data_IF_676504802847
#
_entry.id   IF_676504802847
#
_cell.length_a   1.000
_cell.length_b   1.000
_cell.length_c   1.000
_cell.angle_alpha   90.00
_cell.angle_beta   90.00
_cell.angle_gamma   90.00
#
_symmetry.space_group_name_H-M   'P 1'
#
loop_
_entity.id
_entity.type
_entity.pdbx_description
1 polymer ?
#
# COMPACT_ATOMS: atom_id res chain seq x y z
N UNK A 1 -2.31 -22.90 15.10
CA UNK A 1 -2.70 -22.50 14.26
C UNK A 1 -3.48 -20.82 14.35
N UNK A 2 -2.46 -20.18 14.24
CA UNK A 2 -3.15 -18.52 14.86
C UNK A 2 -4.32 -18.45 13.66
N UNK A 3 -5.54 -17.91 13.83
CA UNK A 3 -6.13 -17.43 13.01
C UNK A 3 -6.37 -16.26 13.00
N UNK A 4 -5.52 -15.85 11.81
CA UNK A 4 -5.60 -14.58 11.14
C UNK A 4 -7.04 -13.92 10.70
N UNK A 5 -7.95 -13.53 11.44
CA UNK A 5 -9.32 -12.71 11.67
C UNK A 5 -9.36 -12.13 10.18
N UNK A 6 -9.68 -12.41 9.28
CA UNK A 6 -10.04 -11.86 8.15
C UNK A 6 -11.06 -10.84 8.72
N UNK A 7 -10.92 -9.63 9.48
CA UNK A 7 -11.77 -8.69 9.70
C UNK A 7 -11.79 -7.88 8.12
N UNK A 8 -13.22 -7.93 7.42
CA UNK A 8 -13.69 -7.29 6.28
C UNK A 8 -13.08 -5.79 6.26
N UNK A 9 -12.18 -5.32 5.78
CA UNK A 9 -11.62 -3.85 5.93
C UNK A 9 -10.09 -4.27 5.60
N UNK A 10 -9.90 -5.03 3.94
CA UNK A 10 -9.13 -5.67 3.62
C UNK A 10 -7.81 -4.61 3.40
N UNK A 11 -7.78 -3.38 3.38
CA UNK A 11 -6.84 -2.40 2.67
C UNK A 11 -6.19 -1.82 3.78
N UNK A 12 -4.39 -1.33 3.70
CA UNK A 12 -4.10 -0.46 4.76
C UNK A 12 -4.75 0.73 4.34
N UNK A 13 -5.08 1.26 5.39
CA UNK A 13 -4.55 2.89 5.58
C UNK A 13 -3.64 3.78 5.51
N UNK A 14 -3.58 5.23 5.22
CA UNK A 14 -2.62 5.42 5.18
C UNK A 14 -1.70 5.59 6.67
N UNK A 15 -2.43 5.80 7.26
CA UNK A 15 -1.91 5.51 9.36
C UNK A 15 -0.95 4.09 9.09
N UNK A 16 -1.52 3.37 8.58
CA UNK A 16 -1.25 2.19 8.90
C UNK A 16 0.24 1.86 7.95
N UNK A 17 0.32 2.14 6.55
CA UNK A 17 1.04 2.47 6.17
C UNK A 17 2.26 3.57 6.90
N UNK A 18 2.29 4.74 7.27
CA UNK A 18 3.35 5.18 7.93
C UNK A 18 3.75 4.64 9.67
N UNK A 19 2.82 3.42 10.66
CA UNK A 19 3.43 2.66 10.98
C UNK A 19 4.03 1.64 10.39
N UNK A 20 3.87 1.21 9.15
CA UNK A 20 4.62 0.10 9.00
C UNK A 20 6.18 1.08 8.14
N UNK A 21 6.13 1.81 7.67
CA UNK A 21 7.43 2.90 7.48
C UNK A 21 8.16 3.11 9.02
N UNK A 22 7.49 3.13 10.19
CA UNK A 22 8.64 3.64 11.08
C UNK A 22 9.17 1.95 11.87
N UNK A 23 8.04 1.49 11.62
CA UNK A 23 8.69 0.34 11.93
C UNK A 23 9.54 -0.96 11.97
N UNK A 24 9.57 -0.70 10.02
CA UNK A 24 10.30 -1.23 9.06
C UNK A 24 11.87 -0.80 9.14
N UNK A 25 11.65 0.91 9.14
CA UNK A 25 13.07 1.72 8.77
C UNK A 25 13.67 1.67 10.35
N UNK A 26 13.18 2.33 10.79
CA UNK A 26 13.56 2.33 12.08
C UNK A 26 13.57 0.86 13.34
N UNK A 27 12.82 0.69 13.40
CA UNK A 27 12.72 -0.76 14.73
C UNK A 27 13.09 -1.79 13.95
N UNK A 28 13.53 -2.09 12.80
CA UNK A 28 13.85 -3.56 11.77
C UNK A 28 13.58 -4.43 12.37
N UNK A 29 11.61 -4.45 12.48
CA UNK A 29 10.70 -5.24 12.85
C UNK A 29 10.97 -6.37 11.48
N UNK A 30 10.44 -7.53 12.12
CA UNK A 30 10.40 -8.22 11.11
C UNK A 30 8.99 -8.19 10.37
N UNK A 31 8.33 -8.64 9.33
CA UNK A 31 7.04 -8.32 8.39
C UNK A 31 5.42 -9.32 9.33
N UNK A 32 6.58 -10.52 10.47
CA UNK A 32 4.99 -11.11 11.07
C UNK A 32 4.70 -10.30 12.47
N UNK A 33 5.89 -9.44 12.52
CA UNK A 33 5.85 -8.59 14.15
C UNK A 33 4.86 -7.57 13.98
N UNK A 34 5.33 -6.94 12.58
CA UNK A 34 4.55 -5.60 12.29
C UNK A 34 3.49 -6.33 11.65
N UNK A 35 2.74 -7.43 11.40
CA UNK A 35 1.42 -8.08 11.37
C UNK A 35 0.77 -7.98 12.52
N UNK A 36 1.47 -8.80 13.32
CA UNK A 36 0.84 -8.86 14.77
C UNK A 36 0.39 -7.81 15.16
N UNK A 37 1.10 -6.94 15.25
CA UNK A 37 1.00 -5.23 15.82
C UNK A 37 -0.53 -4.70 14.94
N UNK A 38 -0.50 -4.71 13.61
CA UNK A 38 -1.50 -4.03 12.83
C UNK A 38 -2.62 -5.11 12.79
N UNK A 39 -2.95 -6.60 13.65
CA UNK A 39 -3.52 -7.40 13.45
C UNK A 39 -3.93 -7.65 11.95
N UNK A 40 -3.38 -7.93 11.05
CA UNK A 40 -2.98 -8.17 9.61
C UNK A 40 -2.36 -9.51 9.38
N UNK A 41 -2.65 -10.30 8.07
CA UNK A 41 -2.10 -11.49 7.64
C UNK A 41 -0.30 -11.13 7.20
N UNK A 42 0.34 -11.40 7.97
CA UNK A 42 2.29 -11.32 7.23
C UNK A 42 2.15 -10.86 5.87
N UNK A 43 1.01 -11.76 5.05
CA UNK A 43 1.39 -11.55 3.49
C UNK A 43 0.63 -9.80 3.33
N UNK A 44 -0.19 -9.44 3.31
CA UNK A 44 -0.44 -8.30 3.46
C UNK A 44 0.54 -7.41 3.70
N UNK A 45 1.85 -7.55 4.46
CA UNK A 45 2.87 -6.47 5.32
C UNK A 45 3.75 -6.59 4.04
N UNK A 46 3.93 -8.00 3.80
CA UNK A 46 5.26 -8.60 2.53
C UNK A 46 4.31 -8.09 1.30
N UNK A 47 3.35 -7.91 0.78
CA UNK A 47 2.73 -7.17 -0.47
C UNK A 47 2.79 -5.69 -0.54
N UNK A 48 2.79 -5.39 0.37
CA UNK A 48 3.06 -3.72 0.73
C UNK A 48 3.92 -3.07 0.73
N UNK A 49 5.24 -4.31 1.54
CA UNK A 49 6.99 -3.88 1.74
C UNK A 49 7.01 -3.98 -0.27
N UNK A 50 6.58 -4.89 -0.49
CA UNK A 50 7.20 -4.95 -2.26
C UNK A 50 6.73 -3.78 -2.92
N UNK A 51 5.09 -2.76 -3.01
CA UNK A 51 4.73 -1.48 -3.35
C UNK A 51 5.35 -0.53 -2.86
N UNK A 52 6.08 -0.47 -2.05
CA UNK A 52 6.26 0.77 -1.14
C UNK A 52 7.88 0.80 -1.18
N UNK A 53 8.53 -0.40 -1.99
CA UNK A 53 9.89 -0.04 -2.30
C UNK A 53 10.77 0.69 -2.63
N UNK A 54 11.18 1.83 -2.47
CA UNK A 54 12.13 2.53 -3.11
C UNK A 54 13.39 2.39 -2.86
N UNK A 55 14.60 2.22 -3.90
CA UNK A 55 15.79 2.29 -4.31
C UNK A 55 16.19 3.56 -4.34
N UNK A 56 16.97 3.63 -3.32
CA UNK A 56 18.53 4.55 -3.29
C UNK A 56 19.53 4.13 -3.44
N UNK A 57 20.37 5.28 -3.63
CA UNK A 57 21.87 4.75 -4.37
C UNK A 57 22.20 4.23 -3.50
N UNK A 58 22.25 3.72 -2.10
CA UNK A 58 23.02 2.88 -1.44
C UNK A 58 21.90 1.52 -0.71
N UNK A 59 20.85 1.80 -0.67
CA UNK A 59 19.88 0.92 -0.32
C UNK A 59 18.68 0.94 -0.27
N UNK A 60 18.05 -0.16 0.24
CA UNK A 60 16.40 -0.05 -0.54
C UNK A 60 15.77 0.11 0.86
N UNK A 61 15.03 0.79 0.90
CA UNK A 61 13.64 1.51 1.64
C UNK A 61 12.75 1.28 1.56
N UNK A 62 11.44 1.15 2.79
CA UNK A 62 10.12 1.36 1.97
C UNK A 62 9.49 2.40 2.53
N UNK A 63 8.99 2.84 1.26
CA UNK A 63 8.06 4.60 1.67
C UNK A 63 6.43 4.24 1.54
N UNK A 64 6.04 5.16 2.79
CA UNK A 64 4.98 4.85 2.55
C UNK A 64 3.80 5.97 2.15
N UNK A 65 4.62 7.03 1.58
CA UNK A 65 3.80 7.81 0.24
C UNK A 65 3.96 7.39 -1.18
N UNK A 66 5.12 6.75 -1.38
CA UNK A 66 5.40 6.45 -2.55
C UNK A 66 4.48 5.22 -2.73
N UNK A 67 4.16 4.00 -1.57
CA UNK A 67 3.36 2.95 -1.52
C UNK A 67 1.44 3.65 -2.15
N UNK A 68 1.57 4.68 -1.33
CA UNK A 68 -0.03 5.37 -1.67
C UNK A 68 -0.16 5.40 -2.82
N UNK A 69 1.11 6.81 -3.55
CA UNK A 69 0.62 6.62 -4.76
C UNK A 69 0.14 5.80 -5.64
N UNK A 70 1.52 4.80 -5.86
CA UNK A 70 1.84 3.37 -6.23
C UNK A 70 -0.12 2.74 -6.13
N UNK A 71 -0.28 2.62 -5.33
CA UNK A 71 -1.92 2.51 -5.16
C UNK A 71 -3.21 3.39 -5.34
N UNK A 72 -2.89 4.73 -5.59
CA UNK A 72 -3.89 5.52 -6.37
C UNK A 72 -3.66 5.37 -7.70
N UNK A 73 -2.90 5.01 -8.51
CA UNK A 73 -2.22 5.15 -9.71
C UNK A 73 -2.96 3.21 -10.22
N UNK A 74 -2.70 2.47 -9.36
CA UNK A 74 -3.32 1.25 -9.69
C UNK A 74 -5.11 1.19 -10.09
N UNK A 75 -5.88 2.63 -8.82
CA UNK A 75 -6.97 2.44 -8.45
C UNK A 75 -7.34 3.55 -9.78
N UNK A 76 -6.73 4.16 -10.06
CA UNK A 76 -7.22 5.06 -11.51
C UNK A 76 -6.79 4.10 -12.64
N UNK A 77 -6.32 2.96 -13.17
CA UNK A 77 -6.01 2.17 -13.92
C UNK A 77 -7.67 1.14 -13.66
N UNK A 78 -8.05 0.90 -12.26
CA UNK A 78 -9.42 0.26 -12.93
C UNK A 78 -10.63 1.14 -12.97
N UNK A 79 -11.32 0.00 -13.87
CA UNK A 79 -12.41 0.64 -14.57
C UNK A 79 -12.75 0.31 -15.83
N UNK A 80 -13.78 0.33 -16.52
CA UNK A 80 -14.04 0.66 -18.18
C UNK A 80 -13.50 1.89 -18.78
N UNK A 81 -12.90 1.63 -19.33
CA UNK A 81 -12.56 2.91 -20.07
C UNK A 81 -13.65 3.61 -21.00
N UNK A 82 -14.03 5.11 -20.66
CA UNK A 82 -14.89 5.50 -21.34
C UNK A 82 -14.46 5.14 -23.30
N UNK A 83 -15.73 5.62 -23.70
CA UNK A 83 -15.46 5.39 -25.14
C UNK A 83 -15.17 6.97 -25.75
N UNK A 84 -15.31 8.04 -24.99
CA UNK A 84 -15.26 9.20 -25.18
C UNK A 84 -14.06 9.74 -25.62
N UNK A 85 -14.15 10.76 -26.41
CA UNK A 85 -12.51 11.44 -27.09
C UNK A 85 -11.93 12.05 -25.54
N UNK A 86 -10.73 12.09 -25.36
CA UNK A 86 -10.08 12.40 -24.18
C UNK A 86 -10.15 13.54 -23.99
N UNK A 87 -10.65 14.86 -24.83
CA UNK A 87 -11.14 16.33 -24.40
C UNK A 87 -12.14 15.99 -24.07
N UNK A 88 -13.19 15.29 -24.08
CA UNK A 88 -14.85 15.51 -23.65
C UNK A 88 -15.42 15.01 -22.32
N UNK A 89 -13.88 13.67 -21.88
CA UNK A 89 -13.82 13.28 -20.57
C UNK A 89 -13.60 14.26 -19.34
N UNK A 90 -12.35 14.78 -19.55
CA UNK A 90 -12.00 16.35 -18.78
C UNK A 90 -13.10 16.89 -18.15
N UNK A 91 -13.91 17.08 -18.69
CA UNK A 91 -15.14 18.22 -18.72
C UNK A 91 -16.43 17.46 -18.09
N UNK A 92 -16.07 16.08 -17.57
CA UNK A 92 -17.43 14.97 -16.94
C UNK A 92 -16.55 15.33 -15.59
N UNK A 93 -15.52 15.62 -15.37
CA UNK A 93 -14.55 15.01 -13.63
C UNK A 93 -14.30 16.30 -12.88
N UNK A 94 -15.41 17.20 -13.20
CA UNK A 94 -15.99 18.77 -11.97
C UNK A 94 -17.05 18.42 -10.94
#
# INVERSE_FOLDING_TARGET
MHGYFNTKGKELTYTERQLIERWHNKEKLSNRQIAQRLNKAPQTIHHELKRGQVQLKTKTKYSASHAQDCYRDNMSHCGRPSKLTSALNDRCQR
#
